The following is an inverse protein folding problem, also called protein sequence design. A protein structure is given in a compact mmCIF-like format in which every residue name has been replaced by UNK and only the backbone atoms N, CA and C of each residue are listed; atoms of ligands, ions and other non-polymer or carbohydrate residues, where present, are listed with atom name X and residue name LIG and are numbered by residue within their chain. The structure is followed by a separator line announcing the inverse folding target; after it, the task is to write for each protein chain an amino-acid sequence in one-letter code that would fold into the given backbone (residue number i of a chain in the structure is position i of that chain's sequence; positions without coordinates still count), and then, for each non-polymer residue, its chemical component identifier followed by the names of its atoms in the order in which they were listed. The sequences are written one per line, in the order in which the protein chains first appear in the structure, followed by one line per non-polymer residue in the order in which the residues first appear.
data_IF_105321979612
#
_entry.id   IF_105321979612
#
_cell.length_a   1.000
_cell.length_b   1.000
_cell.length_c   1.000
_cell.angle_alpha   90.00
_cell.angle_beta   90.00
_cell.angle_gamma   90.00
#
_symmetry.space_group_name_H-M   'P 1'
#
loop_
_entity.id
_entity.type
_entity.pdbx_description
1 polymer ?
#
# COMPACT_ATOMS: atom_id res chain seq x y z
N UNK A 1 -22.49 4.59 -4.56
CA UNK A 1 -21.73 4.89 -3.91
C UNK A 1 -20.47 3.69 -3.99
N UNK A 2 -19.49 4.11 -4.51
CA UNK A 2 -18.40 3.65 -5.64
C UNK A 2 -16.82 3.70 -4.81
N UNK A 3 -15.98 3.01 -4.90
CA UNK A 3 -14.06 3.31 -4.25
C UNK A 3 -13.44 3.28 -5.71
N UNK A 4 -12.69 4.30 -5.53
CA UNK A 4 -11.45 5.12 -6.88
C UNK A 4 -10.39 3.84 -6.60
N UNK A 5 -10.49 2.77 -7.68
CA UNK A 5 -9.26 2.03 -7.34
C UNK A 5 -8.23 1.80 -8.40
N UNK A 6 -8.37 3.33 -9.38
CA UNK A 6 -7.07 3.68 -10.51
C UNK A 6 -7.55 5.05 -10.73
N UNK A 7 -6.66 5.37 -10.92
CA UNK A 7 -6.24 7.01 -11.33
C UNK A 7 -5.28 7.08 -12.59
N UNK A 8 -5.69 6.97 -13.91
CA UNK A 8 -4.65 7.39 -15.12
C UNK A 8 -5.48 8.49 -15.65
N UNK A 9 -4.06 9.10 -16.36
CA UNK A 9 -4.78 10.57 -17.31
C UNK A 9 -5.95 11.34 -17.26
N UNK A 10 -6.11 11.64 -15.66
CA UNK A 10 -7.38 12.52 -15.69
C UNK A 10 -8.61 11.81 -15.76
N UNK A 11 -8.48 10.43 -16.01
CA UNK A 11 -9.68 9.39 -15.55
C UNK A 11 -9.71 8.88 -14.13
N UNK A 12 -10.88 8.19 -13.74
CA UNK A 12 -10.77 7.81 -12.24
C UNK A 12 -11.78 6.60 -12.44
N UNK A 13 -10.78 5.16 -11.88
CA UNK A 13 -12.25 4.20 -12.24
C UNK A 13 -12.56 4.37 -10.82
N UNK A 14 -13.99 3.68 -10.88
CA UNK A 14 -14.47 3.51 -9.48
C UNK A 14 -15.02 2.79 -9.78
N UNK A 15 -15.16 1.20 -8.55
CA UNK A 15 -15.66 0.05 -8.71
C UNK A 15 -17.17 0.12 -8.23
N UNK A 16 -18.06 -0.21 -8.34
CA UNK A 16 -19.49 -0.90 -7.54
C UNK A 16 -19.66 -1.92 -8.22
N UNK A 17 -20.06 -2.50 -6.64
CA UNK A 17 -20.44 -4.20 -6.84
C UNK A 17 -20.12 -4.87 -8.12
N UNK A 18 -18.71 -4.93 -7.77
CA UNK A 18 -17.81 -5.59 -8.97
C UNK A 18 -17.96 -4.95 -10.21
N UNK A 19 -18.61 -3.81 -10.77
CA UNK A 19 -18.07 -3.55 -11.88
C UNK A 19 -17.30 -1.94 -11.56
N UNK A 20 -16.39 -1.80 -12.71
CA UNK A 20 -15.45 -0.77 -13.09
C UNK A 20 -15.94 0.61 -13.80
N UNK A 21 -16.58 1.33 -13.62
CA UNK A 21 -16.65 2.61 -14.17
C UNK A 21 -15.53 4.26 -14.77
N UNK A 22 -15.59 3.87 -16.29
CA UNK A 22 -13.91 5.05 -15.89
C UNK A 22 -15.19 6.50 -15.75
N UNK A 23 -14.03 7.32 -15.39
CA UNK A 23 -15.01 8.58 -14.51
C UNK A 23 -14.32 9.59 -14.30
N UNK A 24 -14.77 10.96 -14.66
CA UNK A 24 -13.93 12.15 -14.88
C UNK A 24 -14.16 13.14 -13.47
N UNK A 25 -13.17 14.22 -12.80
CA UNK A 25 -13.71 14.98 -11.88
C UNK A 25 -14.35 15.72 -12.16
N UNK A 26 -15.61 16.50 -12.12
CA UNK A 26 -16.25 17.66 -12.52
C UNK A 26 -14.92 19.34 -11.87
N UNK A 27 -15.14 19.83 -12.81
CA UNK A 27 -13.91 21.12 -12.69
C UNK A 27 -14.50 22.16 -11.44
N UNK A 28 -15.35 21.82 -10.74
CA UNK A 28 -15.93 22.43 -9.28
C UNK A 28 -14.51 21.61 -8.12
N UNK A 29 -14.23 20.44 -7.96
CA UNK A 29 -12.96 19.90 -7.56
C UNK A 29 -11.88 20.18 -7.01
N UNK A 30 -11.23 20.98 -7.98
CA UNK A 30 -10.15 22.10 -8.87
C UNK A 30 -10.59 23.44 -8.09
N UNK A 31 -11.45 23.77 -8.30
CA UNK A 31 -11.55 25.43 -7.80
C UNK A 31 -11.92 24.91 -6.33
N UNK A 32 -12.30 23.99 -5.36
CA UNK A 32 -12.38 23.27 -4.05
C UNK A 32 -10.89 22.89 -3.78
N UNK A 33 -9.99 23.40 -4.27
CA UNK A 33 -8.85 22.23 -4.21
C UNK A 33 -8.93 20.70 -3.43
N UNK A 34 -9.93 20.65 -4.21
CA UNK A 34 -10.08 18.66 -3.90
C UNK A 34 -9.70 18.01 -4.89
N UNK A 35 -8.71 16.87 -4.71
CA UNK A 35 -8.08 15.94 -5.32
C UNK A 35 -8.31 14.88 -5.16
N UNK A 36 -9.32 14.00 -6.22
CA UNK A 36 -9.62 12.83 -6.16
C UNK A 36 -8.68 11.72 -6.17
N UNK A 37 -8.46 10.53 -5.27
CA UNK A 37 -7.32 9.90 -4.94
C UNK A 37 -7.81 8.76 -4.97
N UNK A 38 -6.65 7.58 -5.33
CA UNK A 38 -6.95 5.88 -5.33
C UNK A 38 -7.45 5.67 -3.79
N UNK A 39 -8.51 4.68 -3.43
CA UNK A 39 -9.26 4.70 -2.28
C UNK A 39 -10.27 5.32 -1.95
N UNK A 40 -10.52 6.94 -2.45
CA UNK A 40 -11.83 7.62 -2.24
C UNK A 40 -13.27 7.11 -2.06
N UNK A 41 -13.79 7.04 -1.23
CA UNK A 41 -14.91 6.72 -2.08
C UNK A 41 -16.10 7.81 -2.18
N UNK A 42 -16.66 7.70 -3.34
CA UNK A 42 -17.03 8.45 -4.44
C UNK A 42 -18.66 8.12 -4.42
N UNK A 43 -19.58 9.51 -4.86
CA UNK A 43 -20.43 9.26 -5.05
C UNK A 43 -20.40 9.90 -6.65
N UNK A 44 -20.94 8.94 -7.50
CA UNK A 44 -20.66 9.34 -9.06
C UNK A 44 -22.22 9.23 -9.46
N UNK A 45 -22.06 9.50 -10.90
CA UNK A 45 -22.75 9.04 -12.18
C UNK A 45 -22.46 8.53 -13.14
N UNK A 46 -22.91 7.47 -13.70
CA UNK A 46 -22.05 6.72 -14.75
C UNK A 46 -23.71 5.83 -15.93
N UNK A 47 -23.75 6.23 -16.75
CA UNK A 47 -24.57 5.43 -17.68
C UNK A 47 -23.84 4.68 -18.44
N UNK A 48 -24.83 3.52 -18.44
CA UNK A 48 -24.07 2.35 -19.74
C UNK A 48 -23.82 2.90 -20.64
N UNK A 49 -22.46 2.70 -20.96
CA UNK A 49 -21.38 2.99 -22.31
C UNK A 49 -21.26 4.59 -22.35
N UNK A 50 -21.38 5.27 -21.36
CA UNK A 50 -21.22 6.72 -20.98
C UNK A 50 -20.14 7.07 -19.97
N UNK A 51 -19.30 7.91 -20.41
CA UNK A 51 -18.17 8.44 -19.23
C UNK A 51 -18.97 8.81 -18.34
N UNK A 52 -18.50 8.59 -17.13
CA UNK A 52 -19.66 9.03 -15.80
C UNK A 52 -18.37 10.22 -15.00
N UNK A 53 -19.22 10.82 -13.79
CA UNK A 53 -18.87 12.17 -13.15
C UNK A 53 -18.75 11.63 -11.84
N UNK A 54 -17.66 12.03 -11.02
CA UNK A 54 -17.41 12.26 -9.71
C UNK A 54 -18.24 13.50 -9.33
N UNK A 55 -19.54 13.01 -8.06
CA UNK A 55 -20.32 14.12 -7.69
C UNK A 55 -19.45 14.79 -6.51
N UNK A 56 -19.42 13.70 -5.54
CA UNK A 56 -18.60 14.02 -4.50
C UNK A 56 -17.53 12.93 -3.86
N UNK A 57 -16.89 13.53 -3.07
CA UNK A 57 -15.91 12.47 -2.28
C UNK A 57 -15.94 12.56 -0.94
N UNK A 58 -16.58 11.12 -0.25
CA UNK A 58 -16.47 10.73 0.56
C UNK A 58 -15.44 11.12 1.66
N UNK A 59 -15.46 11.52 2.95
CA UNK A 59 -14.68 11.29 4.58
C UNK A 59 -13.06 10.88 3.90
N UNK A 60 -12.25 11.22 4.27
CA UNK A 60 -11.02 10.24 4.44
C UNK A 60 -10.67 9.78 5.46
N UNK A 61 -10.62 8.54 6.09
CA UNK A 61 -10.30 8.05 7.29
C UNK A 61 -8.49 8.21 7.57
N UNK A 62 -7.82 8.37 6.88
CA UNK A 62 -6.23 8.66 6.66
C UNK A 62 -5.91 8.62 5.07
N UNK A 63 -4.53 9.24 5.29
CA UNK A 63 -3.70 9.50 3.70
C UNK A 63 -2.12 9.26 3.54
N UNK A 64 -1.70 8.67 2.81
CA UNK A 64 -0.34 8.73 2.25
C UNK A 64 -0.22 9.95 1.02
N UNK A 65 1.06 10.57 1.24
CA UNK A 65 1.33 11.54 -0.06
C UNK A 65 2.31 10.56 -1.38
N UNK A 66 2.82 9.40 -0.95
CA UNK A 66 3.89 8.56 -1.54
C UNK A 66 3.76 7.58 -0.87
N UNK A 67 2.92 6.32 -1.49
CA UNK A 67 1.98 6.69 -2.82
C UNK A 67 0.85 7.66 -2.20
N UNK A 68 0.22 8.02 -3.03
CA UNK A 68 -0.82 8.92 -3.00
C UNK A 68 -2.15 8.26 -3.05
N UNK A 69 -2.59 7.86 -1.88
CA UNK A 69 -4.05 7.00 -1.18
C UNK A 69 -4.14 6.87 -0.19
N UNK A 70 -5.27 6.82 0.06
CA UNK A 70 -6.40 7.31 0.74
C UNK A 70 -7.18 5.72 1.41
N UNK A 71 -7.61 5.91 2.48
CA UNK A 71 -8.28 4.97 2.98
C UNK A 71 -7.72 3.75 3.38
N UNK A 72 -6.74 3.53 3.65
CA UNK A 72 -5.43 2.36 3.71
C UNK A 72 -6.18 1.69 4.55
N UNK A 73 -5.81 0.47 5.10
CA UNK A 73 -6.49 -0.48 6.51
C UNK A 73 -4.97 -0.83 6.88
N UNK A 74 -3.93 -0.88 6.19
CA UNK A 74 -2.51 -1.56 6.14
C UNK A 74 -1.81 -1.39 5.64
N UNK A 75 -0.32 -1.26 6.03
CA UNK A 75 0.59 -1.02 5.36
C UNK A 75 1.81 -2.31 5.61
N UNK A 76 2.06 -2.90 4.69
CA UNK A 76 3.64 -3.94 4.70
C UNK A 76 4.94 -3.26 4.44
N UNK A 77 5.15 -3.05 5.40
CA UNK A 77 6.76 -2.60 5.62
C UNK A 77 7.70 -3.95 5.26
N UNK A 78 8.13 -3.57 4.00
CA UNK A 78 9.02 -4.60 3.74
C UNK A 78 10.81 -3.79 3.83
N UNK A 79 11.20 -5.09 5.16
CA UNK A 79 12.88 -4.59 5.50
C UNK A 79 13.35 -6.16 4.62
N UNK A 80 14.71 -5.70 4.11
CA UNK A 80 15.57 -7.11 4.67
C UNK A 80 16.19 -7.09 5.22
N UNK A 81 16.51 -8.70 5.41
CA UNK A 81 17.66 -9.22 6.68
C UNK A 81 19.03 -8.62 6.01
N UNK A 82 19.66 -8.56 4.90
CA UNK A 82 20.86 -8.68 4.44
C UNK A 82 20.58 -8.23 2.76
N UNK A 83 21.66 -7.72 2.04
CA UNK A 83 21.48 -6.93 1.19
C UNK A 83 20.60 -6.20 0.43
N UNK A 84 19.80 -4.71 0.99
CA UNK A 84 20.83 -4.30 2.41
C UNK A 84 20.64 -4.79 4.12
N UNK A 85 21.76 -4.64 4.48
CA UNK A 85 21.36 -5.08 6.13
C UNK A 85 20.51 -4.54 6.63
N UNK A 86 19.71 -5.40 7.70
CA UNK A 86 18.51 -4.60 8.54
C UNK A 86 18.96 -3.70 9.56
N UNK A 87 17.90 -2.49 9.30
CA UNK A 87 18.34 -0.99 9.51
C UNK A 87 17.20 -1.01 10.97
N UNK A 88 17.15 -1.00 11.84
CA UNK A 88 15.67 -0.77 13.37
C UNK A 88 15.58 0.61 12.69
N UNK A 89 16.48 1.42 12.75
CA UNK A 89 16.16 2.70 12.82
C UNK A 89 15.53 3.29 11.99
N UNK A 90 15.78 3.25 10.12
CA UNK A 90 15.02 3.06 9.32
C UNK A 90 13.07 2.24 9.53
N UNK A 91 13.01 1.17 10.10
CA UNK A 91 12.02 0.36 10.20
C UNK A 91 11.14 1.54 11.36
N UNK A 92 11.62 1.79 12.22
CA UNK A 92 11.21 2.66 13.39
C UNK A 92 10.76 4.14 12.91
N UNK A 93 11.63 4.58 11.58
CA UNK A 93 10.35 5.56 11.10
C UNK A 93 9.40 5.64 10.52
N UNK A 94 9.00 4.28 9.34
CA UNK A 94 8.06 3.58 9.19
C UNK A 94 7.50 3.50 10.07
N UNK A 95 7.09 2.85 11.23
CA UNK A 95 6.61 2.54 11.50
C UNK A 95 6.06 3.78 12.76
N UNK A 96 6.60 4.99 13.18
CA UNK A 96 6.16 6.63 13.90
C UNK A 96 5.28 7.04 12.40
N UNK A 97 5.87 7.20 11.50
CA UNK A 97 4.92 7.62 10.34
C UNK A 97 3.20 7.32 10.20
N UNK A 98 3.59 5.47 9.94
CA UNK A 98 2.13 4.86 10.09
C UNK A 98 1.37 4.92 11.36
N UNK A 99 1.95 4.96 12.35
CA UNK A 99 1.28 5.10 13.92
C UNK A 99 0.12 6.71 13.74
N UNK A 100 1.55 7.96 13.51
CA UNK A 100 0.75 8.91 12.75
C UNK A 100 -0.05 9.14 11.69
N UNK A 101 -0.42 8.62 10.63
CA UNK A 101 -1.23 8.59 9.65
C UNK A 101 -2.32 7.60 10.08
N UNK A 102 -2.38 7.27 11.25
CA UNK A 102 -3.60 5.84 11.48
C UNK A 102 -3.85 4.82 10.29
N UNK A 103 -2.62 3.82 10.06
CA UNK A 103 -2.33 2.90 9.19
C UNK A 103 -1.63 1.84 10.10
N UNK A 104 -2.14 0.60 10.33
CA UNK A 104 -1.63 -0.37 10.95
C UNK A 104 -0.81 -0.87 10.29
N UNK A 105 0.46 -1.61 10.88
CA UNK A 105 1.71 -1.56 10.15
C UNK A 105 1.93 -2.93 10.03
N UNK A 106 2.01 -4.12 9.32
CA UNK A 106 3.09 -5.29 9.21
C UNK A 106 4.33 -5.19 9.14
N UNK A 107 5.21 -6.12 9.58
CA UNK A 107 6.81 -5.73 9.16
C UNK A 107 7.13 -7.10 8.55
N UNK A 108 7.26 -7.57 7.15
CA UNK A 108 7.82 -8.21 6.59
C UNK A 108 9.52 -8.17 6.07
N UNK A 109 9.98 -9.13 6.75
CA UNK A 109 11.50 -9.55 6.33
C UNK A 109 11.99 -10.25 5.38
N UNK A 110 12.43 -9.90 4.33
CA UNK A 110 12.69 -10.35 2.73
C UNK A 110 14.62 -10.87 3.06
N UNK A 111 14.40 -11.48 2.13
CA UNK A 111 15.97 -12.23 2.23
C UNK A 111 16.31 -12.85 3.05
N UNK A 112 15.78 -13.59 3.98
CA UNK A 112 16.15 -14.53 4.72
C UNK A 112 16.99 -16.29 4.40
N UNK A 113 16.90 -16.22 3.23
CA UNK A 113 17.70 -17.10 2.51
C UNK A 113 19.03 -16.85 2.27
N UNK A 114 19.35 -15.49 2.50
CA UNK A 114 20.92 -14.76 2.71
C UNK A 114 21.34 -14.65 4.33
N UNK A 115 20.60 -15.64 5.28
CA UNK A 115 21.48 -15.52 6.53
C UNK A 115 21.34 -16.60 7.08
N UNK A 116 22.73 -17.01 7.23
CA UNK A 116 23.34 -18.66 8.19
C UNK A 116 22.66 -18.64 9.25
N UNK A 117 22.56 -17.57 10.21
CA UNK A 117 22.22 -17.65 11.26
C UNK A 117 21.01 -16.68 11.84
N UNK A 118 19.73 -17.23 11.78
CA UNK A 118 18.56 -16.45 12.13
C UNK A 118 18.61 -15.74 13.39
N UNK A 119 19.17 -16.22 14.35
CA UNK A 119 19.25 -16.01 15.67
C UNK A 119 18.60 -14.45 15.98
N UNK A 120 19.82 -13.28 15.64
CA UNK A 120 19.30 -12.33 15.88
C UNK A 120 18.52 -11.56 15.24
N UNK A 121 17.83 -12.14 14.38
CA UNK A 121 16.49 -11.65 13.16
C UNK A 121 15.30 -12.14 14.14
N UNK A 122 15.32 -13.35 14.92
CA UNK A 122 14.16 -13.92 15.49
C UNK A 122 14.18 -13.23 16.91
N UNK A 123 15.57 -12.83 17.70
CA UNK A 123 15.50 -11.91 18.96
C UNK A 123 14.86 -10.70 18.37
N UNK A 124 15.39 -10.10 17.23
CA UNK A 124 14.27 -9.20 16.68
C UNK A 124 12.90 -8.90 16.39
N UNK A 125 12.34 -10.10 16.11
CA UNK A 125 10.97 -10.24 15.70
C UNK A 125 10.42 -10.15 17.23
N UNK A 126 10.90 -10.92 18.36
CA UNK A 126 10.34 -11.20 19.66
C UNK A 126 10.43 -9.96 20.23
N UNK A 127 11.26 -9.00 19.82
CA UNK A 127 11.43 -7.78 20.41
C UNK A 127 10.01 -7.10 20.16
N UNK A 128 9.45 -6.61 18.41
CA UNK A 128 8.45 -5.83 17.84
C UNK A 128 7.53 -6.46 18.05
N UNK A 129 6.91 -7.70 18.34
CA UNK A 129 5.93 -8.49 18.37
C UNK A 129 5.63 -8.39 19.84
N UNK A 130 6.48 -8.23 20.97
CA UNK A 130 6.01 -7.74 22.81
C UNK A 130 5.30 -6.54 22.43
N UNK A 131 5.48 -5.68 21.80
CA UNK A 131 5.22 -4.39 21.10
C UNK A 131 3.96 -4.09 21.00
N UNK A 132 3.58 -5.38 20.14
CA UNK A 132 1.89 -5.72 19.22
C UNK A 132 1.95 -5.54 18.02
N UNK A 133 3.07 -5.59 17.11
CA UNK A 133 3.49 -5.96 15.38
C UNK A 133 3.74 -7.17 15.39
N UNK A 134 2.96 -7.19 13.85
CA UNK A 134 2.94 -8.22 13.49
C UNK A 134 4.15 -8.29 12.65
N UNK A 135 5.22 -8.99 13.39
CA UNK A 135 6.77 -9.27 12.43
C UNK A 135 6.95 -10.97 12.07
N UNK A 136 6.86 -10.38 10.49
CA UNK A 136 6.70 -11.96 9.90
C UNK A 136 8.17 -12.38 8.70
N UNK A 137 8.34 -13.44 8.15
CA UNK A 137 9.38 -13.97 7.54
C UNK A 137 9.11 -14.70 6.43
N UNK A 138 7.85 -15.10 6.29
CA UNK A 138 7.47 -15.61 5.00
C UNK A 138 6.03 -14.93 3.89
N UNK A 139 5.56 -15.73 3.29
CA UNK A 139 4.67 -15.46 2.19
C UNK A 139 3.33 -15.72 2.91
N UNK A 140 3.28 -17.05 3.51
CA UNK A 140 2.22 -18.15 3.89
C UNK A 140 1.91 -17.18 5.30
N UNK A 141 2.84 -16.51 6.01
CA UNK A 141 2.31 -15.56 6.96
C UNK A 141 1.73 -14.37 6.42
N UNK A 142 1.86 -14.22 5.47
CA UNK A 142 1.51 -12.67 5.29
C UNK A 142 -0.01 -12.91 4.54
N UNK A 143 0.14 -13.82 3.81
CA UNK A 143 -1.28 -13.98 2.72
C UNK A 143 -3.30 -13.55 3.94
N UNK A 144 -2.66 -14.05 4.78
CA UNK A 144 -4.23 -13.93 5.89
C UNK A 144 -4.27 -12.75 6.16
N UNK A 145 -3.03 -12.13 6.32
CA UNK A 145 -3.05 -10.61 7.16
C UNK A 145 -3.84 -9.61 5.83
N UNK A 146 -3.75 -10.45 4.38
CA UNK A 146 -3.87 -9.65 3.15
C UNK A 146 -5.30 -9.69 3.30
N UNK A 147 -6.25 -10.66 3.40
CA UNK A 147 -7.64 -10.82 3.22
C UNK A 147 -8.71 -9.49 3.38
N UNK A 148 -9.36 -9.05 2.73
CA UNK A 148 -10.42 -8.32 2.77
C UNK A 148 -10.04 -6.70 3.21
N UNK A 149 -8.43 -6.91 2.82
CA UNK A 149 -7.83 -5.18 3.59
C UNK A 149 -7.12 -4.71 2.39
N UNK A 150 -7.17 -2.69 1.88
CA UNK A 150 -6.97 -2.60 1.48
C UNK A 150 -5.29 -2.49 1.75
N UNK A 151 -4.32 -2.34 1.48
CA UNK A 151 -3.06 -2.97 1.88
C UNK A 151 -1.73 -1.87 1.01
N UNK A 152 -1.18 -0.93 1.34
CA UNK A 152 -0.12 -0.52 0.62
C UNK A 152 1.31 -1.23 1.21
N UNK A 153 2.43 -1.14 0.09
CA UNK A 153 3.73 -1.67 0.23
C UNK A 153 4.56 -0.96 0.01
N UNK A 154 5.32 -0.87 1.20
CA UNK A 154 6.49 0.17 1.29
C UNK A 154 8.09 -0.70 2.05
N UNK A 155 8.71 0.06 1.19
CA UNK A 155 10.02 0.00 1.44
C UNK A 155 11.33 0.76 0.74
N UNK A 156 11.98 0.60 1.16
CA UNK A 156 13.68 1.04 0.52
C UNK A 156 14.28 0.48 -0.71
N UNK A 157 14.54 1.10 -1.62
CA UNK A 157 15.20 0.27 -2.93
C UNK A 157 16.01 -0.96 -2.25
N UNK A 158 15.78 -2.09 -3.48
CA UNK A 158 16.26 -3.31 -3.53
C UNK A 158 16.01 -4.59 -2.01
N UNK A 159 14.86 -3.94 -1.45
CA UNK A 159 14.25 -4.95 0.00
C UNK A 159 13.78 -6.31 -0.70
N UNK A 160 13.42 -6.13 -2.12
CA UNK A 160 12.52 -7.22 -3.25
C UNK A 160 11.14 -6.82 -3.09
N UNK A 161 10.68 -5.53 -2.79
CA UNK A 161 9.06 -5.35 -2.72
C UNK A 161 8.23 -5.83 -4.06
N UNK A 162 9.01 -5.53 -5.55
CA UNK A 162 8.55 -6.08 -6.80
C UNK A 162 8.60 -7.50 -6.75
N UNK A 163 9.16 -8.40 -6.32
CA UNK A 163 9.65 -9.66 -5.75
C UNK A 163 8.46 -10.10 -5.35
N UNK A 164 8.30 -9.87 -4.12
CA UNK A 164 6.87 -10.19 -3.29
C UNK A 164 5.89 -9.57 -3.85
N UNK A 165 5.66 -8.76 -4.94
CA UNK A 165 4.25 -8.16 -5.12
C UNK A 165 3.77 -9.19 -6.54
N UNK A 166 4.84 -9.57 -7.02
CA UNK A 166 4.87 -10.85 -8.12
C UNK A 166 4.51 -12.05 -7.64
N UNK A 167 4.94 -12.38 -6.62
CA UNK A 167 4.63 -13.45 -6.29
C UNK A 167 3.14 -13.49 -5.61
N UNK A 168 2.67 -12.66 -4.71
CA UNK A 168 1.10 -12.13 -4.89
C UNK A 168 0.33 -12.04 -5.62
N UNK A 169 0.81 -11.19 -6.48
CA UNK A 169 0.14 -11.23 -7.63
C UNK A 169 0.85 -11.33 -9.05
N UNK A 170 0.78 -12.76 -9.56
CA UNK A 170 1.20 -13.04 -10.91
C UNK A 170 1.11 -12.15 -11.69
N UNK A 171 0.23 -11.46 -12.30
CA UNK A 171 -0.67 -10.82 -12.92
C UNK A 171 -0.10 -9.70 -13.30
N UNK A 172 0.63 -8.96 -12.66
CA UNK A 172 1.09 -7.48 -12.29
C UNK A 172 1.97 -7.31 -13.57
N UNK A 173 3.20 -8.40 -13.46
CA UNK A 173 4.29 -8.48 -14.06
C UNK A 173 5.36 -7.30 -14.12
N UNK A 174 5.56 -6.83 -12.76
CA UNK A 174 6.06 -5.60 -12.48
C UNK A 174 7.45 -6.07 -12.65
N UNK A 175 8.27 -5.08 -12.86
CA UNK A 175 9.89 -5.41 -13.27
C UNK A 175 10.41 -5.39 -11.98
N UNK A 176 11.75 -6.46 -11.86
CA UNK A 176 12.21 -6.53 -11.25
C UNK A 176 13.44 -5.73 -11.20
N UNK A 177 13.84 -4.75 -10.68
CA UNK A 177 15.12 -3.78 -10.61
C UNK A 177 15.43 -2.78 -9.98
N UNK A 178 16.72 -2.02 -10.02
CA UNK A 178 16.40 -0.92 -9.16
C UNK A 178 15.97 0.03 -9.33
N UNK A 179 15.40 0.69 -8.83
CA UNK A 179 14.60 1.53 -8.91
C UNK A 179 14.78 3.15 -7.66
N UNK A 180 15.31 4.16 -8.88
CA UNK A 180 15.74 5.72 -8.29
C UNK A 180 15.15 5.85 -6.76
N UNK A 181 16.15 6.31 -6.43
CA UNK A 181 15.99 6.92 -5.31
C UNK A 181 14.83 8.33 -5.06
N UNK A 182 13.82 7.90 -4.35
CA UNK A 182 13.11 9.52 -4.09
C UNK A 182 12.46 9.37 -2.66
N UNK A 183 13.07 9.73 -1.74
CA UNK A 183 12.56 9.93 -0.43
C UNK A 183 12.54 11.07 0.01
#
# INVERSE_FOLDING_TARGET
QGRIIKALAGFYYVEHDGVVYQTRARGNFRKKGQTPYVGDFVEFSAEENSEGYILKIGQRINSLVRPPIVNIDQAVVIMSAKEPDFNSNLLDRFLVLLEHKNIKPVIYISKMDLVEDDSEMKAIQKQYQKIGFDFIFSLEELLPLLTDKITVFMGQTGVGKSTLLNRIAPQLHLETGEISDSL
#
